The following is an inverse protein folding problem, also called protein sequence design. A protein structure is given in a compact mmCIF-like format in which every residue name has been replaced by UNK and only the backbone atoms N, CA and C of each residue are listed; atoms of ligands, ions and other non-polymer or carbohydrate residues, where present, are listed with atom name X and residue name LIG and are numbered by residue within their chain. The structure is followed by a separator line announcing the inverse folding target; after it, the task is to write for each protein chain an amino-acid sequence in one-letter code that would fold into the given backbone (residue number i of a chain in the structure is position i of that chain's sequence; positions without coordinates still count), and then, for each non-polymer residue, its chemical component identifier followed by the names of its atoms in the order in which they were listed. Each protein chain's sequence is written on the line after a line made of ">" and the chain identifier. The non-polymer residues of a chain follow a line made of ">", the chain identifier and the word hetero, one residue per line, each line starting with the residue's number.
data_IF_589986172381
#
_entry.id   IF_589986172381
#
_cell.length_a   1.000
_cell.length_b   1.000
_cell.length_c   1.000
_cell.angle_alpha   90.00
_cell.angle_beta   90.00
_cell.angle_gamma   90.00
#
_symmetry.space_group_name_H-M   'P 1'
#
loop_
_entity.id
_entity.type
_entity.pdbx_description
1 polymer ?
#
# COMPACT_ATOMS: atom_id res chain seq x y z
N UNK A 1 -14.87 19.44 -28.04
CA UNK A 1 -13.90 19.45 -28.08
C UNK A 1 -13.48 19.09 -26.17
N UNK A 2 -13.11 17.83 -25.74
CA UNK A 2 -12.69 18.44 -24.22
C UNK A 2 -11.28 18.71 -24.26
N UNK A 3 -10.89 20.00 -24.00
CA UNK A 3 -9.47 20.38 -23.59
C UNK A 3 -8.76 19.36 -23.10
N UNK A 4 -7.41 18.65 -23.36
CA UNK A 4 -6.46 17.74 -22.76
C UNK A 4 -6.10 17.94 -21.35
N UNK A 5 -6.41 19.31 -20.84
CA UNK A 5 -5.95 19.65 -19.35
C UNK A 5 -7.27 19.46 -19.05
N UNK A 6 -8.53 19.87 -19.04
CA UNK A 6 -10.00 19.70 -18.30
C UNK A 6 -10.27 17.86 -18.38
N UNK A 7 -9.77 17.33 -19.57
CA UNK A 7 -9.32 15.61 -19.35
C UNK A 7 -8.44 15.35 -18.00
N UNK A 8 -7.41 15.57 -17.56
CA UNK A 8 -6.44 15.18 -16.88
C UNK A 8 -7.17 15.88 -15.40
N UNK A 9 -7.88 17.23 -15.04
CA UNK A 9 -8.35 17.26 -13.91
C UNK A 9 -9.70 16.71 -13.75
N UNK A 10 -10.13 16.17 -14.68
CA UNK A 10 -11.25 15.02 -14.23
C UNK A 10 -10.76 13.56 -13.74
N UNK A 11 -9.64 13.15 -14.57
CA UNK A 11 -9.27 12.16 -14.13
C UNK A 11 -8.37 12.18 -12.57
N UNK A 12 -7.95 13.21 -12.36
CA UNK A 12 -7.54 13.68 -11.03
C UNK A 12 -8.75 13.52 -9.70
N UNK A 13 -9.22 14.25 -9.96
CA UNK A 13 -10.43 13.99 -9.45
C UNK A 13 -11.01 12.99 -9.25
N UNK A 14 -11.19 11.99 -10.25
CA UNK A 14 -11.33 10.34 -9.99
C UNK A 14 -10.83 9.89 -9.08
N UNK A 15 -9.55 9.65 -9.43
CA UNK A 15 -8.34 9.43 -8.42
C UNK A 15 -8.37 9.88 -7.51
N UNK A 16 -8.64 10.68 -6.89
CA UNK A 16 -8.61 11.30 -5.56
C UNK A 16 -9.71 10.42 -4.67
N UNK A 17 -10.82 10.48 -5.63
CA UNK A 17 -12.37 10.30 -4.76
C UNK A 17 -12.46 8.58 -4.92
N UNK A 18 -11.70 7.96 -5.68
CA UNK A 18 -11.62 6.44 -5.73
C UNK A 18 -10.94 5.82 -4.59
N UNK A 19 -9.84 7.10 -3.96
CA UNK A 19 -8.72 6.53 -2.64
C UNK A 19 -9.27 7.22 -1.62
N UNK A 20 -10.59 8.04 -0.95
CA UNK A 20 -11.25 8.66 -0.04
C UNK A 20 -11.05 6.81 1.20
N UNK A 21 -9.69 7.38 1.71
CA UNK A 21 -9.64 6.45 3.10
C UNK A 21 -10.60 6.13 4.07
N UNK A 22 -11.82 6.26 3.91
CA UNK A 22 -13.26 6.24 4.90
C UNK A 22 -13.56 5.25 4.84
N UNK A 23 -12.95 3.76 4.45
CA UNK A 23 -13.05 2.61 4.59
C UNK A 23 -12.35 1.77 5.74
N UNK A 24 -12.97 1.53 6.86
CA UNK A 24 -12.08 0.80 7.86
C UNK A 24 -11.15 0.00 7.34
N UNK A 25 -9.80 -0.17 8.22
CA UNK A 25 -8.58 -1.24 8.10
C UNK A 25 -9.47 -2.81 8.30
N UNK A 26 -9.26 -2.72 7.05
CA UNK A 26 -9.59 -4.61 6.19
C UNK A 26 -8.41 -5.72 6.38
N UNK A 27 -7.38 -5.12 6.14
CA UNK A 27 -6.15 -5.74 6.39
C UNK A 27 -5.26 -5.67 7.78
N UNK A 28 -5.56 -7.30 8.91
CA UNK A 28 -4.75 -7.11 9.64
C UNK A 28 -3.93 -7.66 10.01
N UNK A 29 -2.54 -7.32 10.82
CA UNK A 29 -1.74 -8.73 10.42
C UNK A 29 -1.79 -8.91 12.50
N UNK A 30 -2.23 -10.27 12.24
CA UNK A 30 -2.22 -11.60 13.25
C UNK A 30 -0.85 -11.90 14.21
N UNK A 31 0.24 -11.84 13.83
CA UNK A 31 1.39 -11.93 14.09
C UNK A 31 2.58 -11.20 13.55
N UNK A 32 2.77 -9.73 14.59
CA UNK A 32 3.85 -8.90 13.79
C UNK A 32 5.28 -9.74 13.38
N UNK A 33 5.82 -10.41 14.95
CA UNK A 33 6.66 -11.55 14.65
C UNK A 33 6.97 -12.24 13.28
N UNK A 34 6.06 -13.29 13.38
CA UNK A 34 5.76 -13.99 12.24
C UNK A 34 6.03 -13.13 10.97
N UNK A 35 5.18 -11.92 10.82
CA UNK A 35 4.92 -11.56 9.61
C UNK A 35 6.68 -11.04 9.24
N UNK A 36 7.46 -10.51 10.26
CA UNK A 36 9.13 -10.77 10.32
C UNK A 36 9.83 -11.52 9.97
N UNK A 37 9.76 -12.86 10.48
CA UNK A 37 10.75 -14.06 10.50
C UNK A 37 10.43 -14.95 9.52
N UNK A 38 9.32 -14.93 8.88
CA UNK A 38 9.10 -15.80 7.93
C UNK A 38 8.95 -14.61 6.80
N UNK A 39 8.32 -13.84 6.48
CA UNK A 39 7.87 -13.02 5.06
C UNK A 39 8.56 -11.72 4.47
N UNK A 40 9.86 -11.26 5.41
CA UNK A 40 10.69 -10.75 5.04
C UNK A 40 11.81 -11.49 4.97
N UNK A 41 11.71 -12.33 6.64
CA UNK A 41 13.79 -12.90 6.67
C UNK A 41 13.71 -14.12 5.82
N UNK A 42 12.97 -14.73 5.85
CA UNK A 42 13.06 -16.14 4.48
C UNK A 42 12.58 -15.89 3.66
N UNK A 43 11.78 -15.06 3.34
CA UNK A 43 11.47 -15.08 1.61
C UNK A 43 11.41 -13.41 1.26
N UNK A 44 12.14 -12.57 1.59
CA UNK A 44 12.23 -11.47 1.05
C UNK A 44 11.59 -10.29 0.47
N UNK A 45 10.09 -10.57 1.57
CA UNK A 45 9.27 -9.30 1.68
C UNK A 45 8.24 -9.68 0.26
N UNK A 46 7.87 -10.80 0.05
CA UNK A 46 7.01 -11.50 -0.98
C UNK A 46 5.50 -10.95 -1.62
N UNK A 47 4.88 -10.02 -0.11
CA UNK A 47 3.73 -9.16 -0.31
C UNK A 47 4.00 -7.89 -1.29
N UNK A 48 5.10 -7.14 -0.78
CA UNK A 48 5.16 -6.35 -2.41
C UNK A 48 5.57 -6.68 -3.57
N UNK A 49 5.48 -8.03 -4.07
CA UNK A 49 5.67 -8.44 -5.27
C UNK A 49 4.44 -8.81 -5.49
N UNK A 50 3.28 -9.54 -4.80
CA UNK A 50 2.23 -10.03 -5.15
C UNK A 50 1.29 -9.26 -5.12
N UNK A 51 0.98 -7.85 -4.61
CA UNK A 51 0.41 -7.54 -4.56
C UNK A 51 -0.14 -6.28 -5.75
N UNK A 52 -0.93 -6.36 -6.64
CA UNK A 52 -0.90 -5.51 -7.67
C UNK A 52 -1.31 -4.08 -7.42
N UNK A 53 -1.84 -3.76 -6.34
CA UNK A 53 -2.34 -2.60 -5.75
C UNK A 53 -1.03 -1.56 -4.35
N UNK A 54 -0.12 -2.36 -4.64
CA UNK A 54 1.59 -1.69 -3.99
C UNK A 54 0.73 -1.64 -2.20
N UNK A 55 0.22 -2.28 -2.22
CA UNK A 55 -0.46 -2.00 0.03
C UNK A 55 0.41 -2.56 0.82
N UNK A 56 1.54 -3.10 0.39
CA UNK A 56 2.33 -3.79 1.28
C UNK A 56 3.70 -3.30 1.50
N UNK A 57 4.45 -2.86 2.12
CA UNK A 57 5.82 -2.48 1.96
C UNK A 57 6.79 -2.82 3.45
N UNK A 58 7.73 -3.25 3.39
CA UNK A 58 8.58 -2.88 4.27
C UNK A 58 9.81 -1.99 4.30
N UNK A 59 9.45 -0.53 5.02
CA UNK A 59 10.21 0.39 5.33
C UNK A 59 10.93 0.33 6.65
N UNK A 60 12.40 1.12 6.50
CA UNK A 60 13.56 1.81 7.30
C UNK A 60 12.65 2.46 8.42
N UNK A 61 12.53 2.62 9.84
CA UNK A 61 12.36 3.66 10.68
C UNK A 61 13.02 3.01 12.02
N UNK A 62 14.15 4.45 12.42
CA UNK A 62 14.82 4.18 13.53
C UNK A 62 15.40 2.79 13.49
N UNK A 63 16.46 2.59 12.06
CA UNK A 63 17.49 1.43 11.49
C UNK A 63 16.27 -0.16 11.99
N UNK A 64 15.39 0.00 11.83
CA UNK A 64 14.14 -1.18 12.52
C UNK A 64 13.24 -1.22 11.36
N UNK A 65 13.08 -2.54 10.27
CA UNK A 65 12.66 -2.56 9.64
C UNK A 65 10.79 -3.02 10.12
N UNK A 66 9.79 -1.92 9.36
CA UNK A 66 8.72 -1.72 10.04
C UNK A 66 7.52 -2.32 9.17
N UNK A 67 6.61 -3.11 8.77
CA UNK A 67 5.59 -3.39 7.55
C UNK A 67 4.54 -2.17 8.25
N UNK A 68 4.19 -1.87 6.74
CA UNK A 68 3.21 -0.79 6.30
C UNK A 68 2.27 -1.24 5.74
N UNK A 69 1.36 -1.10 6.22
CA UNK A 69 0.01 -1.43 5.10
C UNK A 69 -0.67 -0.22 4.57
N UNK A 70 -0.78 0.22 3.01
CA UNK A 70 -1.26 1.44 2.81
C UNK A 70 -2.42 1.11 2.01
N UNK A 71 -3.56 0.60 3.22
CA UNK A 71 -5.08 0.60 3.04
C UNK A 71 -6.22 1.35 3.53
#
# INVERSE_FOLDING_TARGET
>A
MLSGILAAEKLADALAAGRANDQPIHLRVKNPQLQKTSELDIYAGPSTRYCPAGVYEWVEKDGKDVFVINA
#
